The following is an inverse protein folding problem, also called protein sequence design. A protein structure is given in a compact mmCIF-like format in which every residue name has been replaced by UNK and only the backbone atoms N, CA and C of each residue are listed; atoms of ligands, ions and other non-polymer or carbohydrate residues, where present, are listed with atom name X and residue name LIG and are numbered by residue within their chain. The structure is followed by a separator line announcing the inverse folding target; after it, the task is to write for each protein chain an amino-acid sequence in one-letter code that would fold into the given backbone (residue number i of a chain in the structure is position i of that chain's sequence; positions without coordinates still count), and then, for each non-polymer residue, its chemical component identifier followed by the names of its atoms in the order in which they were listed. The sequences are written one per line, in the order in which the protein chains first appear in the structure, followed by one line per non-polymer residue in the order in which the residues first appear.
data_IF_238250140555
#
_entry.id   IF_238250140555
#
_cell.length_a   1.000
_cell.length_b   1.000
_cell.length_c   1.000
_cell.angle_alpha   90.00
_cell.angle_beta   90.00
_cell.angle_gamma   90.00
#
_symmetry.space_group_name_H-M   'P 1'
#
loop_
_entity.id
_entity.type
_entity.pdbx_description
1 polymer ?
#
# COMPACT_ATOMS: atom_id res chain seq x y z
N UNK A 1 15.52 -23.61 -12.42
CA UNK A 1 14.82 -22.65 -11.48
C UNK A 1 14.50 -21.61 -11.55
N UNK A 2 13.21 -21.15 -11.78
CA UNK A 2 12.82 -19.54 -12.30
C UNK A 2 12.82 -19.20 -10.76
N UNK A 3 13.41 -18.49 -10.52
CA UNK A 3 12.09 -17.42 -8.88
C UNK A 3 11.97 -16.48 -9.82
N UNK A 4 10.23 -17.08 -9.18
CA UNK A 4 9.18 -16.02 -9.39
C UNK A 4 9.47 -14.97 -8.36
N UNK A 5 10.16 -13.88 -8.18
CA UNK A 5 10.09 -12.85 -7.36
C UNK A 5 8.59 -12.21 -7.83
N UNK A 6 7.74 -12.86 -6.76
CA UNK A 6 6.49 -12.61 -6.85
C UNK A 6 6.21 -10.51 -5.95
N UNK A 7 6.49 -9.64 -6.86
CA UNK A 7 6.14 -8.53 -6.45
C UNK A 7 4.71 -8.25 -5.25
N UNK A 8 4.98 -8.43 -3.85
CA UNK A 8 4.11 -8.04 -3.15
C UNK A 8 3.12 -7.00 -3.23
N UNK A 9 3.57 -6.21 -4.14
CA UNK A 9 2.56 -4.84 -4.81
C UNK A 9 2.22 -5.24 -6.19
N UNK A 10 1.16 -4.57 -6.31
CA UNK A 10 0.47 -4.03 -7.52
C UNK A 10 0.85 -2.67 -7.93
N UNK A 11 1.13 -2.25 -9.39
CA UNK A 11 0.98 -1.06 -9.54
C UNK A 11 0.11 -0.46 -10.30
N UNK A 12 -0.27 0.91 -9.88
CA UNK A 12 -1.47 1.58 -10.14
C UNK A 12 -0.70 2.47 -11.29
N UNK A 13 -1.70 2.71 -12.82
CA UNK A 13 -0.60 3.24 -13.78
C UNK A 13 -2.16 4.07 -14.12
N UNK A 14 -2.94 4.21 -13.46
CA UNK A 14 -4.05 5.36 -13.75
C UNK A 14 -4.80 5.55 -12.92
N UNK A 15 -6.00 7.22 -13.42
CA UNK A 15 -6.47 7.45 -12.46
C UNK A 15 -8.22 6.45 -12.48
N UNK A 16 -8.03 5.46 -13.38
CA UNK A 16 -9.44 4.85 -13.23
C UNK A 16 -8.90 3.48 -12.55
N UNK A 17 -8.17 3.18 -12.54
CA UNK A 17 -7.31 2.10 -11.61
C UNK A 17 -7.38 2.77 -9.70
N UNK A 18 -7.08 3.74 -9.84
CA UNK A 18 -7.26 4.42 -8.96
C UNK A 18 -8.23 4.39 -7.72
N UNK A 19 -8.85 5.42 -8.73
CA UNK A 19 -10.75 5.23 -8.10
C UNK A 19 -11.13 3.73 -7.58
N UNK A 20 -11.06 3.10 -8.40
CA UNK A 20 -10.97 1.40 -8.48
C UNK A 20 -11.01 0.72 -6.88
N UNK A 21 -9.97 0.95 -6.43
CA UNK A 21 -9.90 1.31 -5.10
C UNK A 21 -10.70 1.33 -3.89
N UNK A 22 -11.51 2.52 -4.45
CA UNK A 22 -12.15 3.22 -3.43
C UNK A 22 -13.74 2.56 -3.42
N UNK A 23 -13.83 1.93 -4.56
CA UNK A 23 -15.39 1.03 -5.06
C UNK A 23 -15.40 0.06 -4.18
N UNK A 24 -14.06 -0.67 -3.94
CA UNK A 24 -14.24 -2.21 -2.65
C UNK A 24 -14.34 -1.68 -1.45
N UNK A 25 -16.01 -1.87 -1.34
CA UNK A 25 -16.13 -1.84 0.44
C UNK A 25 -16.06 -3.60 0.63
N UNK A 26 -14.88 -3.61 1.19
CA UNK A 26 -14.30 -4.94 1.85
C UNK A 26 -13.76 -4.60 3.22
N UNK A 27 -13.20 -5.80 3.43
CA UNK A 27 -12.76 -5.59 5.15
C UNK A 27 -11.08 -5.98 4.66
N UNK A 28 -10.40 -5.47 3.25
CA UNK A 28 -9.14 -5.84 3.09
C UNK A 28 -8.57 -4.24 3.46
N UNK A 29 -7.32 -4.48 4.25
CA UNK A 29 -6.43 -3.20 4.18
C UNK A 29 -5.24 -2.89 3.15
N UNK A 30 -5.59 -1.84 2.38
CA UNK A 30 -4.63 -1.00 1.08
C UNK A 30 -3.99 -0.30 1.53
N UNK A 31 -2.60 -0.61 1.20
CA UNK A 31 -1.34 -0.05 1.61
C UNK A 31 -0.97 0.57 0.28
N UNK A 32 -1.34 1.87 0.10
CA UNK A 32 -0.98 2.30 -1.44
C UNK A 32 0.61 3.90 -1.18
N UNK A 33 1.75 2.80 -1.73
CA UNK A 33 2.95 3.77 -1.71
C UNK A 33 2.68 5.00 -3.22
N UNK A 34 2.38 6.37 -2.36
CA UNK A 34 2.30 7.13 -3.48
C UNK A 34 3.80 8.01 -3.79
N UNK A 35 4.51 7.89 -4.95
CA UNK A 35 5.56 8.12 -5.43
C UNK A 35 5.40 9.21 -6.62
N UNK A 36 6.88 9.53 -7.01
CA UNK A 36 7.16 9.98 -8.00
C UNK A 36 8.21 9.62 -8.75
N UNK A 37 8.24 10.05 -10.62
CA UNK A 37 9.19 9.19 -11.21
C UNK A 37 10.27 9.62 -10.81
N UNK A 38 10.58 10.27 -10.35
CA UNK A 38 12.38 11.02 -9.45
C UNK A 38 12.93 10.00 -8.32
N UNK A 39 12.12 9.95 -7.55
CA UNK A 39 12.57 9.08 -6.24
C UNK A 39 11.79 7.42 -6.68
N UNK A 40 10.79 7.28 -7.66
CA UNK A 40 10.46 5.81 -7.86
C UNK A 40 9.58 5.46 -6.26
N UNK A 41 8.96 4.08 -6.31
CA UNK A 41 8.35 3.31 -4.87
C UNK A 41 9.40 2.91 -3.85
N UNK A 42 8.76 2.86 -2.61
CA UNK A 42 9.47 2.89 -1.95
C UNK A 42 9.75 1.07 -1.61
N UNK A 43 10.90 0.35 -1.97
CA UNK A 43 11.03 -1.16 -2.47
C UNK A 43 11.21 -1.69 -0.90
N UNK A 44 12.54 -0.50 -0.65
CA UNK A 44 12.63 -1.27 1.16
C UNK A 44 11.76 -2.01 2.02
N UNK A 45 10.72 -0.81 2.05
CA UNK A 45 9.19 -1.31 2.58
C UNK A 45 8.78 -1.87 2.45
N UNK A 46 8.80 -2.32 0.97
CA UNK A 46 7.55 -3.65 0.49
C UNK A 46 8.57 -5.08 0.77
N UNK A 47 9.81 -4.78 0.67
CA UNK A 47 10.98 -5.91 0.79
C UNK A 47 10.51 -6.04 2.41
N UNK A 48 10.60 -5.52 3.39
CA UNK A 48 10.22 -5.66 4.66
C UNK A 48 9.51 -5.93 5.05
N UNK A 49 7.64 -5.69 4.44
CA UNK A 49 6.53 -6.38 4.52
C UNK A 49 6.74 -7.46 4.28
N UNK A 50 7.23 -8.15 3.09
CA UNK A 50 7.54 -9.49 2.53
C UNK A 50 8.29 -10.17 3.23
N UNK A 51 9.13 -9.93 4.25
CA UNK A 51 9.86 -10.48 4.68
C UNK A 51 9.21 -10.88 6.11
N UNK A 52 8.68 -10.09 6.62
CA UNK A 52 7.63 -10.43 7.66
C UNK A 52 6.34 -11.10 7.64
N UNK A 53 5.68 -10.84 6.78
CA UNK A 53 4.22 -11.23 6.50
C UNK A 53 4.21 -12.38 5.50
N UNK A 54 4.71 -12.72 4.60
CA UNK A 54 4.52 -13.56 3.74
C UNK A 54 4.30 -14.82 3.87
N UNK A 55 3.96 -15.14 5.23
CA UNK A 55 3.86 -16.87 5.14
C UNK A 55 2.23 -16.53 6.38
N UNK A 56 1.97 -15.52 6.85
CA UNK A 56 1.18 -15.45 7.83
C UNK A 56 -0.67 -15.60 6.71
N UNK A 57 -0.77 -16.53 7.11
CA UNK A 57 -2.44 -16.71 5.85
C UNK A 57 -3.28 -15.28 6.38
N UNK A 58 -3.18 -14.57 7.00
CA UNK A 58 -4.15 -13.95 7.43
C UNK A 58 -3.92 -12.66 6.77
N UNK A 59 -2.89 -12.04 6.43
CA UNK A 59 -2.26 -11.33 6.04
C UNK A 59 -2.54 -11.26 4.40
N UNK A 60 -1.99 -12.25 4.03
CA UNK A 60 -2.11 -12.58 2.32
C UNK A 60 -3.13 -12.33 1.74
N UNK A 61 -4.29 -12.66 3.29
CA UNK A 61 -5.90 -12.75 2.44
C UNK A 61 -6.40 -11.30 2.62
N UNK A 62 -5.89 -10.67 4.06
CA UNK A 62 -6.50 -8.80 3.84
C UNK A 62 -5.65 -7.78 3.97
N UNK A 63 -4.67 -7.97 3.31
CA UNK A 63 -4.16 -6.93 3.52
C UNK A 63 -3.16 -6.82 1.63
N UNK A 64 -3.65 -5.94 0.98
CA UNK A 64 -2.59 -6.07 -0.36
C UNK A 64 -2.13 -4.47 -0.42
N UNK A 65 -1.33 -4.56 -0.97
CA UNK A 65 0.33 -3.35 -1.01
C UNK A 65 -0.04 -2.68 -2.55
N UNK A 66 0.03 -1.80 -2.82
CA UNK A 66 -0.05 -1.17 -3.97
C UNK A 66 0.91 0.06 -4.21
N UNK A 67 1.91 0.34 -5.38
CA UNK A 67 2.00 1.44 -5.95
C UNK A 67 1.60 2.67 -6.63
N UNK A 68 1.68 3.83 -6.45
CA UNK A 68 1.08 4.64 -7.55
C UNK A 68 2.07 5.93 -7.94
N UNK A 69 2.02 5.93 -9.21
CA UNK A 69 2.58 7.51 -9.81
C UNK A 69 1.99 8.69 -9.48
N UNK A 70 2.29 9.58 -8.68
CA UNK A 70 1.31 11.08 -8.34
C UNK A 70 1.44 11.69 -9.48
N UNK A 71 2.31 11.86 -10.48
CA UNK A 71 2.25 12.13 -11.89
C UNK A 71 1.42 11.44 -13.23
N UNK A 72 0.61 10.29 -12.59
CA UNK A 72 -0.27 9.64 -13.54
C UNK A 72 -1.98 9.63 -13.23
N UNK A 73 -1.76 9.92 -11.90
CA UNK A 73 -3.00 10.29 -11.33
C UNK A 73 -3.22 11.71 -11.15
N UNK A 74 -4.32 11.92 -11.49
CA UNK A 74 -4.95 13.10 -11.55
C UNK A 74 -5.14 13.80 -10.06
N UNK A 75 -6.17 13.00 -9.83
CA UNK A 75 -6.35 13.02 -8.05
C UNK A 75 -5.20 13.39 -7.20
N UNK A 76 -3.83 12.44 -7.41
CA UNK A 76 -3.00 12.98 -6.78
C UNK A 76 -1.50 13.90 -6.83
N UNK A 77 -2.02 14.72 -7.80
CA UNK A 77 -1.43 15.93 -8.57
C UNK A 77 -0.81 16.78 -7.31
N UNK A 78 -1.00 16.74 -6.27
CA UNK A 78 -0.56 17.53 -5.18
C UNK A 78 0.44 16.95 -4.63
N UNK A 79 0.74 15.45 -4.59
CA UNK A 79 2.13 14.58 -4.16
C UNK A 79 2.92 14.54 -5.06
N UNK A 80 3.15 15.21 -6.42
CA UNK A 80 4.17 15.53 -7.36
C UNK A 80 5.57 16.67 -7.20
N UNK A 81 5.24 17.07 -5.95
CA UNK A 81 6.42 17.66 -5.36
C UNK A 81 6.37 16.93 -4.75
N UNK A 82 6.08 15.92 -3.66
CA UNK A 82 6.45 15.13 -2.54
C UNK A 82 8.13 14.94 -2.53
N UNK A 83 8.88 15.26 -1.78
CA UNK A 83 10.06 14.86 -2.02
C UNK A 83 10.76 13.22 -0.83
N UNK A 84 9.88 13.03 -0.17
CA UNK A 84 10.06 11.99 0.56
C UNK A 84 8.84 10.33 0.42
N UNK A 85 8.93 9.17 1.13
CA UNK A 85 7.85 8.50 1.01
C UNK A 85 6.43 8.78 1.20
N UNK A 86 5.09 8.25 0.52
CA UNK A 86 3.71 9.21 0.84
C UNK A 86 3.25 7.99 0.68
N UNK A 87 2.51 7.61 1.82
CA UNK A 87 1.38 6.38 2.07
C UNK A 87 0.25 6.59 2.31
N UNK A 88 -0.61 6.34 1.65
CA UNK A 88 -2.77 6.34 1.82
C UNK A 88 -2.62 4.92 2.21
N UNK A 89 -3.78 4.87 3.25
CA UNK A 89 -4.33 3.83 4.32
C UNK A 89 -5.32 3.87 3.41
N UNK A 90 -6.04 2.80 3.15
CA UNK A 90 -7.35 2.87 2.43
C UNK A 90 -8.32 1.05 3.28
N UNK A 91 -9.28 1.61 3.54
CA UNK A 91 -10.28 0.93 4.14
C UNK A 91 -11.54 0.99 3.44
N UNK A 92 -12.09 -0.33 3.29
CA UNK A 92 -13.94 -0.38 3.13
C UNK A 92 -13.74 1.01 2.07
N UNK A 93 -13.35 1.39 0.96
CA UNK A 93 -13.39 2.76 0.43
C UNK A 93 -13.06 3.99 0.93
N UNK A 94 -12.50 4.30 2.22
CA UNK A 94 -12.18 5.16 2.80
C UNK A 94 -10.20 5.07 3.58
N UNK A 95 -9.82 6.73 3.04
CA UNK A 95 -8.70 6.59 3.41
C UNK A 95 -8.65 7.10 5.00
N UNK A 96 -8.00 6.01 5.67
CA UNK A 96 -8.31 6.17 7.14
C UNK A 96 -7.08 6.56 7.71
N UNK A 97 -6.09 6.52 7.15
CA UNK A 97 -4.52 7.30 7.42
C UNK A 97 -3.75 7.78 6.34
N UNK A 98 -2.92 8.63 6.69
CA UNK A 98 -2.10 8.91 5.81
C UNK A 98 -0.86 9.13 6.34
N UNK A 99 0.04 8.56 5.71
CA UNK A 99 1.69 8.20 6.87
C UNK A 99 2.72 9.07 5.49
N UNK A 100 3.34 10.02 5.93
CA UNK A 100 4.12 10.86 5.63
C UNK A 100 5.62 10.20 6.11
N UNK A 101 6.74 10.12 5.22
CA UNK A 101 7.98 9.86 5.62
C UNK A 101 8.06 8.18 5.51
N UNK A 102 9.63 7.35 6.00
CA UNK A 102 9.55 6.46 5.81
C UNK A 102 9.15 5.96 7.51
N UNK A 103 8.09 6.44 8.15
CA UNK A 103 7.33 5.62 8.96
C UNK A 103 6.91 4.46 8.92
N UNK A 104 8.00 3.28 9.05
CA UNK A 104 7.72 1.86 8.34
C UNK A 104 6.89 1.05 9.39
N UNK A 105 7.84 1.67 10.89
CA UNK A 105 6.95 0.77 12.25
C UNK A 105 5.32 1.17 12.42
N UNK A 106 5.21 2.51 12.12
CA UNK A 106 3.44 2.89 12.05
C UNK A 106 3.10 2.12 10.72
N UNK A 107 3.28 1.53 9.88
CA UNK A 107 2.91 1.17 8.92
C UNK A 107 2.49 -0.31 9.37
N UNK A 108 3.48 -0.73 10.21
CA UNK A 108 3.48 -2.31 10.48
C UNK A 108 2.08 -2.59 12.32
N UNK A 109 2.80 -1.16 12.84
CA UNK A 109 0.65 -1.22 14.00
C UNK A 109 0.12 -1.29 12.69
N UNK A 110 -0.30 -0.43 12.05
CA UNK A 110 -1.47 -0.69 11.36
C UNK A 110 -1.75 -1.98 10.93
N UNK A 111 -0.89 -2.78 10.17
CA UNK A 111 -0.98 -4.05 9.94
C UNK A 111 -1.56 -5.17 10.74
N UNK A 112 -0.36 -5.25 12.09
CA UNK A 112 -0.44 -6.31 12.94
C UNK A 112 -2.02 -5.57 13.69
N UNK A 113 -2.40 -4.77 13.67
CA UNK A 113 -3.97 -4.11 14.45
C UNK A 113 -4.67 -4.70 13.38
N UNK A 114 -5.04 -4.89 12.21
CA UNK A 114 -5.99 -4.99 11.16
C UNK A 114 -5.96 -6.99 11.36
N UNK A 115 -4.60 -7.32 11.25
CA UNK A 115 -5.00 -8.77 11.14
C UNK A 115 -5.12 -9.59 12.69
N UNK A 116 -5.05 -8.99 13.80
CA UNK A 116 -5.55 -9.22 15.23
C UNK A 116 -6.55 -9.11 14.89
N UNK A 117 -7.84 -7.23 14.99
CA UNK A 117 -8.60 -7.90 14.74
C UNK A 117 -9.42 -8.45 13.65
N UNK A 118 -9.16 -9.28 12.64
CA UNK A 118 -9.44 -10.52 11.61
C UNK A 118 -9.42 -11.72 12.56
N UNK A 119 -8.40 -11.49 13.46
CA UNK A 119 -8.58 -13.32 14.28
C UNK A 119 -9.30 -13.31 15.05
N UNK A 120 -10.30 -12.43 15.67
CA UNK A 120 -11.14 -12.26 16.83
C UNK A 120 -12.37 -12.33 16.19
N UNK A 121 -12.90 -12.28 14.84
CA UNK A 121 -14.05 -12.56 14.05
C UNK A 121 -13.77 -13.91 13.64
#
# INVERSE_FOLDING_TARGET
MKKHDDKIYQEIQNEEEYKQLFNEKNDILYIIDVYTKWCGPCLITFEIINKLYKYNYVFCESVKIFSVCAQTVASLKNYDNNSMPFYIILKNGEIIQQVQGCNTPYIFSLINEHIANKKLN
#
